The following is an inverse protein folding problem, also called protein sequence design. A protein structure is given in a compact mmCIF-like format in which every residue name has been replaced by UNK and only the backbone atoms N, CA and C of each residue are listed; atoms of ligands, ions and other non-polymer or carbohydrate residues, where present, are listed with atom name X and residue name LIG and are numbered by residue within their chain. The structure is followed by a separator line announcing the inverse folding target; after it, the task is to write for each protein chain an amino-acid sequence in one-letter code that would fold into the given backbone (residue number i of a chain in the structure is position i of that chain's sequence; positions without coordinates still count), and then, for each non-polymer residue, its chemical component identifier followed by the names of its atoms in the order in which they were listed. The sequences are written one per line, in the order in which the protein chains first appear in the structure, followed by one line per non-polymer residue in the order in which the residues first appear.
data_IF_082779318209
#
_entry.id   IF_082779318209
#
_cell.length_a   1.000
_cell.length_b   1.000
_cell.length_c   1.000
_cell.angle_alpha   90.00
_cell.angle_beta   90.00
_cell.angle_gamma   90.00
#
_symmetry.space_group_name_H-M   'P 1'
#
loop_
_entity.id
_entity.type
_entity.pdbx_description
1 polymer ?
#
# COMPACT_ATOMS: atom_id res chain seq x y z
N UNK A 1 24.48 79.68 9.31
CA UNK A 1 22.96 79.22 8.87
C UNK A 1 23.47 77.84 7.99
N UNK A 2 23.22 76.14 8.45
CA UNK A 2 23.71 75.11 7.73
C UNK A 2 22.43 74.37 7.38
N UNK A 3 21.90 74.40 6.30
CA UNK A 3 21.01 73.06 5.68
C UNK A 3 21.58 72.20 5.64
N UNK A 4 20.47 71.17 6.47
CA UNK A 4 20.37 70.04 6.74
C UNK A 4 19.79 69.61 5.60
N UNK A 5 20.25 68.67 4.92
CA UNK A 5 19.54 67.77 3.78
C UNK A 5 19.02 65.97 4.60
N UNK A 6 17.76 66.08 4.24
CA UNK A 6 17.22 64.50 4.83
C UNK A 6 17.70 63.82 3.60
N UNK A 7 18.31 62.69 3.93
CA UNK A 7 18.53 61.54 3.40
C UNK A 7 17.22 60.50 3.38
N UNK A 8 16.40 60.37 2.60
CA UNK A 8 15.73 59.37 2.41
C UNK A 8 16.41 58.31 2.23
N UNK A 9 16.20 57.19 3.09
CA UNK A 9 16.69 55.98 2.45
C UNK A 9 15.50 54.83 1.96
N UNK A 10 15.18 54.67 1.28
CA UNK A 10 14.26 53.96 0.22
C UNK A 10 14.98 52.45 0.80
N UNK A 11 13.72 51.43 1.75
CA UNK A 11 13.60 50.46 2.11
C UNK A 11 13.28 49.17 1.09
N UNK A 12 13.82 48.58 0.21
CA UNK A 12 13.08 47.81 -0.76
C UNK A 12 13.48 46.56 0.17
N UNK A 13 12.33 46.61 0.27
CA UNK A 13 10.84 45.20 0.58
C UNK A 13 11.44 44.10 -0.40
N UNK A 14 12.29 43.65 -0.09
CA UNK A 14 12.78 42.02 -1.17
C UNK A 14 11.03 41.12 -0.94
N UNK A 15 9.81 41.17 -1.49
CA UNK A 15 9.05 40.46 -0.73
C UNK A 15 9.78 38.80 -1.67
N UNK A 16 10.50 37.97 -0.59
CA UNK A 16 10.46 36.13 -0.99
C UNK A 16 8.53 35.96 -1.71
N UNK A 17 8.65 36.34 -2.69
CA UNK A 17 7.39 35.22 -2.80
C UNK A 17 7.96 33.48 -3.10
N UNK A 18 7.06 32.76 -2.34
CA UNK A 18 7.65 31.05 -2.70
C UNK A 18 7.65 31.12 -4.13
N UNK A 19 9.21 30.67 -4.41
CA UNK A 19 8.60 30.02 -5.85
C UNK A 19 8.05 28.66 -6.00
N UNK A 20 6.79 29.22 -6.62
CA UNK A 20 5.94 27.41 -6.50
C UNK A 20 7.20 26.91 -7.74
N UNK A 21 7.96 25.57 -7.48
CA UNK A 21 8.32 25.13 -8.40
C UNK A 21 7.29 24.13 -9.15
N UNK A 22 7.87 24.38 -10.53
CA UNK A 22 6.33 23.65 -11.23
C UNK A 22 6.26 22.06 -10.87
N UNK A 23 5.32 21.34 -10.65
CA UNK A 23 4.59 20.46 -10.50
C UNK A 23 5.39 19.21 -11.43
N UNK A 24 6.36 18.22 -10.85
CA UNK A 24 6.98 17.36 -12.20
C UNK A 24 5.97 16.33 -11.54
N UNK A 25 5.48 15.81 -12.98
CA UNK A 25 5.10 14.78 -13.16
C UNK A 25 5.59 13.52 -12.01
N UNK A 26 5.21 12.42 -11.06
CA UNK A 26 6.26 11.48 -10.60
C UNK A 26 6.46 10.65 -11.56
N UNK A 27 7.83 10.19 -11.48
CA UNK A 27 8.53 9.59 -11.99
C UNK A 27 8.08 8.16 -11.81
N UNK A 28 7.54 7.56 -12.79
CA UNK A 28 6.35 6.66 -12.88
C UNK A 28 7.53 5.47 -13.85
N UNK A 29 7.79 4.80 -13.77
CA UNK A 29 9.13 3.53 -14.15
C UNK A 29 7.98 2.22 -14.53
N UNK A 30 7.84 1.52 -15.72
CA UNK A 30 6.93 0.31 -16.04
C UNK A 30 8.24 -0.93 -16.29
N UNK A 31 8.19 -1.75 -15.06
CA UNK A 31 8.78 -2.79 -15.37
C UNK A 31 10.31 -2.40 -15.43
N UNK A 32 11.09 -1.41 -14.49
CA UNK A 32 12.02 -1.04 -15.18
C UNK A 32 13.65 -2.28 -15.14
N UNK A 33 12.91 -3.67 -14.42
CA UNK A 33 13.68 -5.05 -14.49
C UNK A 33 13.05 -5.82 -14.51
N UNK A 34 13.40 -6.43 -15.76
CA UNK A 34 12.45 -6.80 -16.66
C UNK A 34 12.65 -8.57 -15.81
N UNK A 35 11.38 -9.11 -15.33
CA UNK A 35 11.33 -10.70 -14.69
C UNK A 35 10.58 -11.35 -15.40
N UNK A 36 10.76 -12.66 -14.93
CA UNK A 36 10.16 -13.63 -15.25
C UNK A 36 9.71 -14.86 -14.54
N UNK A 37 8.88 -15.14 -14.22
CA UNK A 37 8.01 -16.00 -13.24
C UNK A 37 8.67 -17.01 -13.23
N UNK A 38 8.09 -18.60 -12.33
CA UNK A 38 9.02 -19.82 -12.70
C UNK A 38 8.63 -20.59 -13.70
N UNK A 39 7.76 -20.08 -14.40
CA UNK A 39 7.13 -20.26 -15.71
C UNK A 39 7.52 -19.89 -17.22
N UNK A 40 8.34 -19.18 -17.06
CA UNK A 40 9.06 -18.26 -18.12
C UNK A 40 7.74 -17.17 -18.50
N UNK A 41 6.99 -16.73 -17.67
CA UNK A 41 6.49 -15.67 -18.21
C UNK A 41 6.50 -14.57 -17.64
N UNK A 42 6.58 -12.94 -18.43
CA UNK A 42 6.88 -11.83 -18.12
C UNK A 42 6.08 -11.78 -16.64
N UNK A 43 6.64 -10.74 -15.82
CA UNK A 43 5.58 -10.05 -14.53
C UNK A 43 5.65 -8.78 -14.84
N UNK A 44 4.94 -7.90 -14.91
CA UNK A 44 4.69 -6.81 -14.89
C UNK A 44 4.37 -5.74 -13.41
N UNK A 45 4.64 -4.72 -13.36
CA UNK A 45 4.41 -4.13 -12.25
C UNK A 45 5.39 -2.48 -12.41
N UNK A 46 4.47 -1.71 -11.56
CA UNK A 46 4.91 -0.07 -11.57
C UNK A 46 5.79 0.36 -10.67
N UNK A 47 7.15 0.80 -10.75
CA UNK A 47 7.86 1.81 -9.85
C UNK A 47 7.75 3.49 -9.82
N UNK A 48 6.90 3.79 -8.49
CA UNK A 48 6.93 5.04 -8.50
C UNK A 48 7.72 5.77 -7.19
N UNK A 49 9.20 6.51 -8.16
CA UNK A 49 9.89 7.33 -6.90
C UNK A 49 9.29 8.22 -6.30
N UNK A 50 10.01 8.66 -5.24
CA UNK A 50 9.66 9.99 -4.49
C UNK A 50 10.66 10.87 -5.51
N UNK A 51 10.24 12.15 -5.30
CA UNK A 51 10.89 13.30 -5.04
C UNK A 51 12.56 13.24 -4.34
N UNK A 52 13.70 13.75 -4.74
CA UNK A 52 15.03 13.86 -4.25
C UNK A 52 15.48 13.16 -3.97
N UNK A 53 16.67 12.97 -4.24
CA UNK A 53 17.74 11.77 -4.27
C UNK A 53 18.55 11.94 -3.13
N UNK A 54 19.12 10.69 -2.50
CA UNK A 54 20.26 10.81 -1.91
C UNK A 54 20.14 10.25 -0.13
N UNK A 55 19.08 9.73 -0.20
CA UNK A 55 19.14 8.57 1.03
C UNK A 55 17.77 7.45 0.61
N UNK A 56 18.25 6.27 1.42
CA UNK A 56 17.78 5.08 1.56
C UNK A 56 16.34 4.89 1.65
N UNK A 57 15.14 4.72 0.96
CA UNK A 57 13.61 5.15 1.02
C UNK A 57 13.37 4.00 1.83
N UNK A 58 12.38 4.58 2.64
CA UNK A 58 11.46 3.34 2.57
C UNK A 58 10.49 2.33 1.22
N UNK A 59 10.15 0.74 1.27
CA UNK A 59 9.81 0.46 0.37
C UNK A 59 7.91 0.55 0.71
N UNK A 60 7.01 0.91 -0.06
CA UNK A 60 5.40 0.46 -0.02
C UNK A 60 4.81 -0.28 -1.10
N UNK A 61 4.45 -1.54 -1.02
CA UNK A 61 4.20 -2.12 -1.69
C UNK A 61 2.62 -2.41 -1.84
N UNK A 62 1.53 -1.92 -2.90
CA UNK A 62 0.48 -1.80 -2.81
C UNK A 62 -0.31 -3.13 -3.50
N UNK A 63 -1.36 -3.66 -3.24
CA UNK A 63 -1.78 -4.52 -3.95
C UNK A 63 -3.09 -4.65 -3.84
N UNK A 64 -3.93 -4.30 -5.07
CA UNK A 64 -5.00 -4.05 -5.39
C UNK A 64 -5.97 -5.07 -5.20
N UNK A 65 -7.78 -4.50 -5.09
CA UNK A 65 -8.67 -5.81 -4.49
C UNK A 65 -9.16 -6.68 -6.20
N UNK A 66 -10.22 -7.55 -6.16
CA UNK A 66 -10.10 -8.30 -7.23
C UNK A 66 -10.93 -6.94 -8.29
N UNK A 67 -10.37 -7.04 -9.40
CA UNK A 67 -11.06 -6.41 -10.73
C UNK A 67 -11.88 -6.85 -11.69
N UNK A 68 -13.27 -6.48 -11.46
CA UNK A 68 -13.84 -7.76 -12.54
C UNK A 68 -14.75 -6.10 -13.62
N UNK A 69 -15.15 -5.96 -14.95
CA UNK A 69 -15.55 -4.76 -16.20
C UNK A 69 -16.85 -5.93 -15.12
N UNK A 70 -17.83 -6.82 -15.12
CA UNK A 70 -18.71 -7.58 -14.45
C UNK A 70 -19.37 -6.92 -13.38
N UNK A 71 -18.66 -6.36 -12.59
CA UNK A 71 -18.85 -5.89 -11.22
C UNK A 71 -20.30 -4.97 -11.44
N UNK A 72 -19.74 -3.72 -12.30
CA UNK A 72 -20.98 -3.07 -12.63
C UNK A 72 -22.52 -3.23 -12.67
N UNK A 73 -22.81 -4.71 -13.33
CA UNK A 73 -24.15 -5.18 -13.52
C UNK A 73 -24.49 -6.22 -12.50
N UNK A 74 -23.81 -6.55 -11.16
CA UNK A 74 -24.21 -7.18 -9.42
C UNK A 74 -24.74 -6.05 -8.84
N UNK A 75 -25.56 -5.89 -8.62
CA UNK A 75 -26.24 -5.27 -7.59
C UNK A 75 -25.14 -4.95 -6.42
N UNK A 76 -25.35 -4.17 -5.50
CA UNK A 76 -24.24 -3.61 -3.93
C UNK A 76 -22.52 -3.50 -5.10
N UNK A 77 -22.37 -3.77 -6.17
CA UNK A 77 -20.89 -4.12 -6.54
C UNK A 77 -20.42 -2.74 -7.57
N UNK A 78 -21.48 -2.28 -7.79
CA UNK A 78 -21.68 -1.76 -9.40
C UNK A 78 -20.54 -0.83 -9.40
N UNK A 79 -20.27 -0.01 -8.14
CA UNK A 79 -19.29 1.30 -7.41
C UNK A 79 -17.93 0.47 -6.86
N UNK A 80 -17.89 -0.93 -6.77
CA UNK A 80 -16.48 -1.48 -6.72
C UNK A 80 -15.35 -1.66 -7.66
N UNK A 81 -14.21 -1.11 -7.34
CA UNK A 81 -13.05 -0.90 -8.90
C UNK A 81 -12.34 -1.90 -8.55
N UNK A 82 -11.95 -2.79 -7.21
CA UNK A 82 -10.59 -3.30 -6.55
C UNK A 82 -10.08 -2.20 -6.18
N UNK A 83 -10.48 -0.90 -6.37
CA UNK A 83 -9.30 0.20 -5.87
C UNK A 83 -7.99 -0.11 -6.68
N UNK A 84 -7.60 0.39 -7.94
CA UNK A 84 -6.64 0.42 -8.46
C UNK A 84 -5.83 1.37 -8.05
N UNK A 85 -4.45 1.26 -8.05
CA UNK A 85 -3.94 2.59 -7.67
C UNK A 85 -4.03 3.83 -7.41
N UNK A 86 -4.68 4.39 -8.69
CA UNK A 86 -5.14 5.68 -8.99
C UNK A 86 -6.20 6.04 -8.30
N UNK A 87 -6.44 5.13 -7.95
CA UNK A 87 -8.34 5.67 -6.91
C UNK A 87 -7.22 5.74 -5.60
N UNK A 88 -6.27 5.08 -5.38
CA UNK A 88 -6.35 5.15 -3.46
C UNK A 88 -5.27 6.17 -3.07
N UNK A 89 -5.20 7.39 -4.42
CA UNK A 89 -4.33 8.75 -3.54
C UNK A 89 -3.02 8.24 -3.06
N UNK A 90 -2.26 7.02 -2.89
CA UNK A 90 -1.25 6.43 -2.71
C UNK A 90 0.32 7.44 -3.50
N UNK A 91 -0.27 7.38 -4.88
CA UNK A 91 1.17 7.95 -6.13
C UNK A 91 1.37 9.34 -5.54
N UNK A 92 0.43 10.52 -5.39
CA UNK A 92 1.12 11.45 -4.61
C UNK A 92 1.63 11.89 -3.55
N UNK A 93 0.70 10.65 -2.77
CA UNK A 93 1.33 10.77 -0.91
C UNK A 93 2.50 9.86 -0.77
N UNK A 94 2.82 8.65 -1.31
CA UNK A 94 4.60 8.72 -1.54
C UNK A 94 5.56 9.30 -1.77
N UNK A 95 5.15 10.33 -3.40
CA UNK A 95 6.33 10.82 -3.53
C UNK A 95 7.01 11.67 -2.76
N UNK A 96 5.57 12.78 -2.04
CA UNK A 96 5.70 13.89 -1.40
C UNK A 96 6.10 13.36 0.42
N UNK A 97 6.25 12.11 0.65
CA UNK A 97 6.89 11.60 1.84
C UNK A 97 8.30 10.86 1.69
N UNK A 98 8.63 11.03 0.44
CA UNK A 98 9.86 9.87 0.51
C UNK A 98 9.36 8.65 0.22
N UNK A 99 8.47 7.97 -0.22
CA UNK A 99 8.55 6.58 -0.21
C UNK A 99 8.83 5.85 -1.25
N UNK A 100 9.21 4.87 -1.49
CA UNK A 100 8.82 4.28 -3.41
C UNK A 100 7.59 3.55 -2.92
N UNK A 101 7.17 3.39 -4.20
CA UNK A 101 5.82 2.35 -4.11
C UNK A 101 5.93 1.94 -5.23
N UNK A 102 5.74 0.60 -5.28
CA UNK A 102 5.92 -0.93 -5.73
C UNK A 102 4.31 -1.26 -5.86
N UNK A 103 3.66 -1.61 -7.28
CA UNK A 103 2.41 -1.47 -7.76
C UNK A 103 2.54 -2.80 -8.69
N UNK A 104 2.85 -4.52 -7.97
CA UNK A 104 2.63 -5.44 -8.79
C UNK A 104 1.45 -5.47 -9.43
N UNK A 105 1.09 -5.92 -10.85
CA UNK A 105 0.40 -6.46 -11.52
C UNK A 105 -0.39 -8.02 -11.04
N UNK A 106 -1.85 -8.08 -10.77
CA UNK A 106 -1.90 -9.01 -10.75
C UNK A 106 -1.94 -9.93 -12.15
N UNK A 107 -2.00 -11.16 -12.21
CA UNK A 107 -1.87 -11.99 -13.78
C UNK A 107 -2.61 -12.42 -14.53
N UNK A 108 -3.34 -13.30 -13.32
CA UNK A 108 -4.36 -14.48 -13.50
C UNK A 108 -5.76 -13.78 -13.31
N UNK A 109 -6.89 -14.35 -14.67
CA UNK A 109 -8.07 -14.01 -14.73
C UNK A 109 -8.48 -15.62 -14.20
N UNK A 110 -9.91 -15.43 -13.38
CA UNK A 110 -10.51 -16.43 -12.81
C UNK A 110 -12.17 -15.80 -12.69
N UNK A 111 -13.32 -16.78 -12.78
CA UNK A 111 -14.49 -16.48 -12.82
C UNK A 111 -14.89 -16.30 -10.94
N UNK A 112 -15.41 -15.06 -10.87
CA UNK A 112 -15.67 -14.77 -9.11
C UNK A 112 -17.15 -13.81 -9.47
N UNK A 113 -18.23 -14.73 -9.14
CA UNK A 113 -19.25 -14.30 -8.61
C UNK A 113 -19.63 -14.46 -9.96
N UNK A 114 -19.52 -15.05 -10.99
CA UNK A 114 -20.15 -15.29 -12.56
C UNK A 114 -19.31 -14.23 -13.39
N UNK A 115 -18.59 -13.48 -12.44
CA UNK A 115 -17.73 -12.55 -13.66
C UNK A 115 -16.25 -12.67 -13.95
N UNK A 116 -15.79 -12.69 -15.39
CA UNK A 116 -14.14 -12.92 -15.58
C UNK A 116 -13.69 -11.76 -14.62
N UNK A 117 -12.76 -12.22 -13.93
CA UNK A 117 -12.07 -10.98 -13.00
C UNK A 117 -10.97 -11.66 -13.20
N UNK A 118 -10.15 -10.50 -12.58
CA UNK A 118 -8.40 -10.30 -12.27
C UNK A 118 -8.31 -10.14 -10.66
N UNK A 119 -7.51 -10.78 -9.85
CA UNK A 119 -6.60 -11.18 -8.83
C UNK A 119 -5.87 -12.06 -8.57
N UNK A 120 -5.77 -11.90 -6.85
CA UNK A 120 -4.57 -12.50 -6.51
C UNK A 120 -4.90 -14.28 -6.36
N UNK A 121 -4.26 -15.10 -7.24
CA UNK A 121 -4.56 -16.30 -7.10
C UNK A 121 -2.81 -16.83 -6.10
N UNK A 122 -2.74 -16.52 -4.86
CA UNK A 122 -2.06 -17.03 -3.85
C UNK A 122 -0.63 -17.78 -4.22
N UNK A 123 -1.29 -19.30 -4.79
CA UNK A 123 -0.57 -20.32 -5.40
C UNK A 123 0.72 -20.30 -6.68
N UNK A 124 -0.12 -19.59 -7.44
CA UNK A 124 0.32 -19.04 -8.44
C UNK A 124 1.29 -17.29 -8.79
N UNK A 125 0.84 -16.57 -7.61
CA UNK A 125 1.63 -15.16 -7.41
C UNK A 125 2.65 -15.42 -6.94
N UNK A 126 2.36 -15.64 -5.40
CA UNK A 126 3.05 -15.52 -4.22
C UNK A 126 5.00 -15.32 -4.94
N UNK A 127 5.36 -16.51 -5.58
CA UNK A 127 7.11 -16.76 -5.56
C UNK A 127 7.06 -15.51 -6.74
N UNK A 128 6.22 -14.97 -7.74
CA UNK A 128 6.27 -14.04 -8.79
C UNK A 128 6.51 -12.55 -8.34
N UNK A 129 5.91 -12.46 -7.37
CA UNK A 129 5.49 -10.93 -6.32
C UNK A 129 6.67 -11.08 -5.43
N UNK A 130 7.05 -12.15 -4.57
CA UNK A 130 8.69 -12.38 -3.82
C UNK A 130 9.90 -11.93 -4.69
N UNK A 131 10.03 -12.23 -5.79
CA UNK A 131 11.06 -11.96 -6.97
C UNK A 131 10.84 -10.53 -7.46
N UNK A 132 9.88 -10.06 -7.77
CA UNK A 132 9.63 -8.87 -8.16
C UNK A 132 10.30 -7.66 -7.42
N UNK A 133 9.89 -7.79 -5.40
CA UNK A 133 9.91 -7.40 -4.56
C UNK A 133 11.80 -7.26 -4.54
N UNK A 134 12.43 -8.68 -4.40
CA UNK A 134 13.57 -8.81 -4.33
C UNK A 134 14.78 -7.84 -5.60
N UNK A 135 14.04 -7.92 -6.49
CA UNK A 135 14.73 -7.02 -7.33
C UNK A 135 14.58 -5.86 -7.38
N UNK A 136 13.57 -5.38 -7.27
CA UNK A 136 13.27 -3.76 -7.05
C UNK A 136 14.05 -3.26 -5.78
N UNK A 137 14.25 -4.15 -4.61
CA UNK A 137 15.41 -3.71 -3.38
C UNK A 137 16.67 -3.85 -3.86
N UNK A 138 17.05 -5.12 -4.53
CA UNK A 138 18.47 -4.79 -5.14
C UNK A 138 19.12 -3.84 -6.00
N UNK A 139 18.03 -3.38 -6.50
CA UNK A 139 18.18 -2.36 -7.90
C UNK A 139 17.80 -0.53 -7.60
N UNK A 140 17.45 -0.84 -6.62
CA UNK A 140 16.57 0.65 -6.01
C UNK A 140 17.62 1.20 -4.65
N UNK A 141 17.35 2.46 -4.79
CA UNK A 141 17.53 3.34 -2.98
C UNK A 141 16.55 3.23 -2.30
N UNK A 142 16.53 1.74 -1.79
CA UNK A 142 15.88 1.25 -0.79
C UNK A 142 16.28 0.71 0.41
N UNK A 143 15.85 1.11 1.69
CA UNK A 143 16.23 1.01 2.80
C UNK A 143 15.65 -0.38 3.20
N UNK A 144 16.23 -1.92 2.82
CA UNK A 144 15.54 -3.20 3.63
C UNK A 144 15.26 -3.50 5.02
N UNK A 145 15.34 -2.43 5.92
CA UNK A 145 14.75 -2.45 7.06
C UNK A 145 13.61 -1.47 7.30
N UNK A 146 13.20 -0.81 6.07
CA UNK A 146 11.86 -0.80 5.84
C UNK A 146 10.76 -1.07 4.94
N UNK A 147 10.41 -2.34 5.07
CA UNK A 147 9.54 -2.95 4.11
C UNK A 147 8.24 -3.46 4.23
N UNK A 148 7.31 -2.21 3.50
CA UNK A 148 6.01 -2.76 4.49
C UNK A 148 4.42 -3.18 3.02
N UNK A 149 3.80 -3.73 3.45
CA UNK A 149 2.68 -4.42 2.31
C UNK A 149 1.46 -3.35 2.99
N UNK A 150 0.51 -3.18 1.29
CA UNK A 150 -0.95 -2.94 1.72
C UNK A 150 -1.50 -3.22 0.88
N UNK A 151 -2.84 -3.60 1.04
CA UNK A 151 -3.38 -4.07 -0.17
C UNK A 151 -4.92 -3.62 0.39
N UNK A 152 -6.09 -3.90 0.04
CA UNK A 152 -7.79 -4.37 -0.58
C UNK A 152 -7.91 -5.26 -0.71
N UNK A 153 -9.07 -6.12 0.05
CA UNK A 153 -9.91 -7.25 -0.31
C UNK A 153 -8.35 -8.51 -0.91
N UNK A 154 -8.72 -9.39 -1.43
CA UNK A 154 -7.83 -9.59 -2.21
C UNK A 154 -6.51 -9.42 -1.99
N UNK A 155 -6.04 -8.24 -2.20
CA UNK A 155 -4.70 -7.84 -2.08
C UNK A 155 -4.37 -7.25 -0.56
N UNK A 156 -5.14 -7.28 0.26
CA UNK A 156 -4.70 -7.63 1.57
C UNK A 156 -4.42 -9.11 1.67
N UNK A 157 -5.06 -9.86 0.97
CA UNK A 157 -5.11 -11.63 1.45
C UNK A 157 -3.64 -11.74 1.31
N UNK A 158 -3.40 -10.98 0.07
CA UNK A 158 -1.95 -11.58 -0.30
C UNK A 158 -0.57 -11.14 0.15
N UNK A 159 -1.10 -9.97 1.04
CA UNK A 159 0.04 -9.24 1.64
C UNK A 159 0.39 -9.88 2.82
N UNK A 160 -0.97 -10.82 3.50
CA UNK A 160 -0.97 -11.52 4.78
C UNK A 160 0.28 -12.96 4.41
N UNK A 161 0.03 -13.85 3.33
CA UNK A 161 0.47 -14.63 2.99
C UNK A 161 2.14 -14.59 2.08
N UNK A 162 2.45 -13.45 2.00
CA UNK A 162 4.04 -12.68 1.85
C UNK A 162 4.71 -12.76 3.03
N UNK A 163 3.75 -11.82 3.96
CA UNK A 163 4.66 -11.97 5.19
C UNK A 163 4.43 -13.10 6.39
N UNK A 164 3.88 -13.48 6.43
CA UNK A 164 4.08 -14.94 7.11
C UNK A 164 4.73 -15.92 6.36
N UNK A 165 4.91 -16.09 4.96
CA UNK A 165 6.14 -16.56 4.34
C UNK A 165 7.91 -16.29 4.70
N UNK A 166 7.99 -14.50 4.68
CA UNK A 166 9.13 -14.26 4.94
C UNK A 166 8.80 -13.55 6.89
N UNK A 167 8.47 -13.75 7.69
CA UNK A 167 8.13 -13.27 8.73
C UNK A 167 9.02 -12.16 9.36
N UNK A 168 10.37 -12.15 9.22
CA UNK A 168 10.97 -11.19 9.40
C UNK A 168 11.97 -9.87 8.26
N UNK A 169 10.96 -10.35 7.33
CA UNK A 169 11.43 -9.49 6.11
C UNK A 169 10.57 -7.64 5.90
N UNK A 170 9.57 -8.05 6.48
CA UNK A 170 8.65 -7.54 6.28
C UNK A 170 8.16 -6.40 7.62
N UNK A 171 8.28 -5.08 7.75
CA UNK A 171 8.04 -4.54 9.04
C UNK A 171 6.77 -4.05 9.49
N UNK A 172 5.80 -4.32 8.64
CA UNK A 172 4.28 -4.09 9.20
C UNK A 172 3.69 -3.95 7.35
N UNK A 173 2.28 -4.79 7.75
CA UNK A 173 1.08 -4.90 6.79
C UNK A 173 0.11 -3.87 7.38
N UNK A 174 -0.31 -3.70 5.93
CA UNK A 174 -2.24 -2.68 5.83
C UNK A 174 -3.04 -3.94 5.63
N UNK A 175 -4.03 -3.99 6.07
CA UNK A 175 -4.90 -5.43 5.84
C UNK A 175 -6.55 -4.14 6.00
N UNK A 176 -6.51 -4.02 4.51
CA UNK A 176 -7.91 -3.00 4.60
C UNK A 176 -8.58 -4.18 3.84
N UNK A 177 -10.26 -4.73 4.19
CA UNK A 177 -11.22 -5.37 4.00
C UNK A 177 -11.07 -6.57 3.95
N UNK A 178 -9.94 -7.47 4.72
CA UNK A 178 -9.58 -8.56 4.21
C UNK A 178 -9.17 -8.98 5.79
N UNK A 179 -8.54 -10.50 5.19
CA UNK A 179 -7.98 -11.24 6.77
C UNK A 179 -6.92 -12.12 6.04
N UNK A 180 -6.24 -12.92 6.78
CA UNK A 180 -5.57 -14.36 6.69
C UNK A 180 -6.15 -15.14 6.85
N UNK A 181 -6.88 -15.59 5.53
CA UNK A 181 -7.72 -16.29 5.34
C UNK A 181 -7.61 -18.16 4.15
N UNK A 182 -7.80 -19.42 4.40
CA UNK A 182 -8.04 -20.30 3.75
C UNK A 182 -8.59 -19.96 2.19
N UNK A 183 -8.89 -20.77 1.79
CA UNK A 183 -9.27 -20.93 0.49
C UNK A 183 -11.55 -21.58 1.18
N UNK A 184 -11.08 -21.75 2.12
CA UNK A 184 -12.60 -22.25 3.22
C UNK A 184 -13.19 -21.11 3.82
N UNK A 185 -11.98 -20.13 3.83
CA UNK A 185 -12.67 -19.00 4.67
C UNK A 185 -12.36 -18.79 5.70
N UNK A 186 -11.54 -20.05 6.30
CA UNK A 186 -11.30 -20.39 7.99
C UNK A 186 -9.97 -18.82 8.13
N UNK A 187 -9.89 -18.49 9.31
CA UNK A 187 -8.97 -17.75 9.77
C UNK A 187 -7.71 -18.47 10.00
N UNK A 188 -6.70 -18.12 9.61
CA UNK A 188 -5.39 -18.55 9.76
C UNK A 188 -4.96 -17.95 10.93
N UNK A 189 -4.03 -18.65 11.99
CA UNK A 189 -3.01 -17.98 12.44
C UNK A 189 -1.77 -17.80 11.95
N UNK A 190 -1.13 -16.78 11.95
CA UNK A 190 0.26 -16.48 11.60
C UNK A 190 1.49 -17.67 11.95
N UNK A 191 2.26 -17.75 10.63
CA UNK A 191 2.98 -18.87 10.53
C UNK A 191 3.96 -19.08 12.03
N UNK A 192 3.95 -18.21 12.38
CA UNK A 192 4.96 -18.14 14.08
C UNK A 192 4.17 -16.89 15.08
N UNK A 193 4.41 -17.44 16.07
CA UNK A 193 4.12 -16.90 17.48
C UNK A 193 5.57 -15.63 17.48
N UNK A 194 4.81 -14.46 18.28
CA UNK A 194 5.49 -13.35 18.52
C UNK A 194 5.11 -12.05 17.84
N UNK A 195 6.14 -11.08 17.50
CA UNK A 195 6.02 -9.77 16.89
C UNK A 195 6.78 -9.55 15.71
N UNK A 196 6.56 -10.76 14.71
CA UNK A 196 7.41 -10.37 14.00
C UNK A 196 7.50 -9.55 12.56
N UNK A 197 6.24 -9.20 12.43
CA UNK A 197 5.48 -7.93 12.31
C UNK A 197 4.54 -6.76 12.83
N UNK A 198 4.40 -5.96 12.41
CA UNK A 198 3.41 -5.23 12.78
C UNK A 198 2.03 -5.15 11.81
N UNK A 199 0.69 -5.73 12.34
CA UNK A 199 -0.53 -5.64 11.73
C UNK A 199 -1.52 -4.58 12.13
N UNK A 200 -2.18 -3.82 10.77
CA UNK A 200 -2.82 -3.15 11.15
C UNK A 200 -3.99 -3.55 10.25
N UNK A 201 -5.32 -3.80 10.83
CA UNK A 201 -6.17 -4.12 9.66
C UNK A 201 -7.53 -3.07 10.09
N UNK A 202 -7.80 -2.77 9.25
CA UNK A 202 -8.80 -1.66 8.69
C UNK A 202 -10.02 -2.32 7.71
N UNK A 203 -11.27 -1.29 8.13
CA UNK A 203 -12.65 -2.17 7.10
C UNK A 203 -12.94 -0.76 6.67
N UNK A 204 -14.06 -0.50 6.08
CA UNK A 204 -15.19 1.04 6.12
C UNK A 204 -16.31 0.89 6.58
N UNK A 205 -16.99 1.64 7.21
CA UNK A 205 -18.98 1.90 7.29
C UNK A 205 -19.18 0.96 6.15
N UNK A 206 -19.91 0.27 6.64
CA UNK A 206 -20.90 -0.63 5.34
C UNK A 206 -20.17 -1.73 4.38
N UNK A 207 -19.07 -1.86 5.08
CA UNK A 207 -18.50 -2.73 4.25
C UNK A 207 -19.12 -4.29 4.01
N UNK A 208 -18.99 -5.17 3.70
CA UNK A 208 -19.26 -6.21 4.11
C UNK A 208 -19.10 -7.14 4.99
N UNK A 209 -20.01 -7.30 5.37
CA UNK A 209 -20.42 -8.50 6.81
C UNK A 209 -19.39 -9.37 6.80
N UNK A 210 -18.99 -9.85 5.76
CA UNK A 210 -18.47 -11.33 6.39
C UNK A 210 -16.88 -10.76 5.88
N UNK A 211 -16.44 -9.81 5.57
CA UNK A 211 -15.38 -9.34 5.40
C UNK A 211 -14.93 -7.96 6.72
N UNK A 212 -16.00 -7.72 7.39
CA UNK A 212 -15.69 -6.94 8.47
C UNK A 212 -15.72 -8.08 9.88
N UNK A 213 -16.20 -9.17 9.96
CA UNK A 213 -15.86 -10.47 10.78
C UNK A 213 -14.52 -10.85 10.61
N UNK A 214 -14.08 -10.99 8.96
CA UNK A 214 -12.50 -11.43 8.89
C UNK A 214 -11.74 -10.40 9.89
N UNK A 215 -12.13 -9.28 9.24
CA UNK A 215 -10.67 -8.40 9.61
C UNK A 215 -10.55 -8.71 11.27
N UNK A 216 -11.59 -8.00 11.90
CA UNK A 216 -11.87 -8.36 13.32
C UNK A 216 -12.08 -9.86 14.07
N UNK A 217 -11.58 -10.96 13.63
CA UNK A 217 -11.28 -12.60 13.76
C UNK A 217 -9.53 -12.39 13.69
N UNK A 218 -9.55 -12.25 13.12
CA UNK A 218 -7.97 -12.28 12.48
C UNK A 218 -6.90 -11.44 12.98
N UNK A 219 -7.58 -10.04 13.88
CA UNK A 219 -6.99 -9.10 14.25
C UNK A 219 -6.42 -10.07 16.17
N UNK A 220 -7.75 -10.14 16.38
CA UNK A 220 -8.07 -11.47 17.37
C UNK A 220 -7.07 -12.14 17.17
N UNK A 221 -7.05 -13.17 16.31
CA UNK A 221 -5.74 -14.05 16.11
C UNK A 221 -4.59 -13.75 16.20
N UNK A 222 -4.28 -12.90 15.57
CA UNK A 222 -2.71 -12.24 15.63
C UNK A 222 -2.04 -11.99 16.88
N UNK A 223 -3.26 -11.12 17.35
CA UNK A 223 -2.87 -10.35 19.30
C UNK A 223 -2.80 -11.79 19.96
N UNK A 224 -3.92 -12.57 19.85
CA UNK A 224 -3.32 -13.95 20.82
C UNK A 224 -1.99 -14.72 20.44
N UNK A 225 -1.64 -14.65 19.39
CA UNK A 225 -0.09 -15.19 18.86
C UNK A 225 0.92 -14.05 19.46
N UNK A 226 0.42 -13.02 19.80
CA UNK A 226 1.92 -12.19 20.48
C UNK A 226 2.02 -10.85 19.55
N UNK A 227 1.31 -11.06 18.10
CA UNK A 227 1.47 -9.78 17.04
C UNK A 227 0.92 -8.40 17.50
N UNK A 228 1.34 -7.49 17.42
CA UNK A 228 1.60 -6.16 17.30
C UNK A 228 0.32 -5.43 16.08
N UNK A 229 -0.93 -5.73 16.66
CA UNK A 229 -2.15 -5.63 15.93
C UNK A 229 -2.90 -3.69 16.48
N UNK A 230 -3.62 -3.67 15.03
CA UNK A 230 -4.36 -2.27 15.27
C UNK A 230 -5.54 -2.37 14.53
N UNK A 231 -6.55 -2.11 15.31
CA UNK A 231 -7.63 -2.43 14.40
C UNK A 231 -8.70 -0.98 14.10
N UNK A 232 -8.41 -0.55 12.64
CA UNK A 232 -9.27 0.46 12.55
C UNK A 232 -11.26 0.46 12.47
N UNK A 233 -11.78 1.18 12.36
CA UNK A 233 -13.04 0.40 12.47
C UNK A 233 -14.08 1.86 11.46
N UNK A 234 -14.71 1.46 10.61
CA UNK A 234 -15.86 2.30 10.44
C UNK A 234 -15.36 3.67 9.25
N UNK A 235 -14.06 3.22 8.58
CA UNK A 235 -13.31 4.04 7.79
C UNK A 235 -14.55 5.09 6.82
N UNK A 236 -14.40 6.01 6.44
CA UNK A 236 -14.51 6.60 5.39
C UNK A 236 -13.64 6.11 4.09
N UNK A 237 -14.47 5.72 2.80
CA UNK A 237 -15.56 5.91 2.23
C UNK A 237 -16.26 4.63 2.89
N UNK A 238 -17.37 4.89 2.81
CA UNK A 238 -18.57 3.90 2.99
C UNK A 238 -18.13 2.84 1.45
N UNK A 239 -18.04 1.58 2.20
CA UNK A 239 -18.13 0.49 1.70
C UNK A 239 -17.34 -0.09 1.19
N UNK A 240 -16.73 -0.76 0.26
CA UNK A 240 -15.69 -1.67 0.14
C UNK A 240 -14.82 -1.01 -1.03
N UNK A 241 -13.92 -0.22 -0.62
CA UNK A 241 -13.11 0.59 -1.00
C UNK A 241 -11.58 1.34 -0.31
N UNK A 242 -10.75 1.53 -0.95
CA UNK A 242 -9.39 1.94 -0.14
C UNK A 242 -9.76 3.33 0.78
N UNK A 243 -9.60 3.69 1.50
CA UNK A 243 -9.84 4.74 2.52
C UNK A 243 -8.94 5.77 2.21
N UNK A 244 -8.50 6.35 0.44
CA UNK A 244 -7.52 7.54 0.68
C UNK A 244 -7.25 8.53 1.42
N UNK A 245 -8.42 8.85 2.37
CA UNK A 245 -8.30 10.23 3.11
C UNK A 245 -7.48 10.01 4.55
N UNK A 246 -7.19 8.63 4.91
CA UNK A 246 -6.79 7.86 5.94
C UNK A 246 -4.82 7.54 5.66
N UNK A 247 -4.05 7.59 4.11
CA UNK A 247 -3.40 7.65 4.01
C UNK A 247 -2.14 7.97 4.75
N UNK A 248 -2.43 9.40 5.32
CA UNK A 248 -1.22 9.33 6.59
C UNK A 248 -1.53 8.84 8.32
N UNK A 249 -2.68 8.50 8.33
CA UNK A 249 -2.99 7.50 9.70
C UNK A 249 -2.30 6.54 9.36
N UNK A 250 -2.76 5.71 7.97
CA UNK A 250 -2.09 4.52 7.86
C UNK A 250 -0.32 4.24 7.82
N UNK A 251 0.09 5.45 6.91
CA UNK A 251 1.77 5.55 7.11
C UNK A 251 2.08 5.24 8.63
N UNK A 252 1.54 6.41 9.51
CA UNK A 252 2.05 6.64 10.76
C UNK A 252 1.70 5.66 11.91
N UNK A 253 0.94 4.81 11.64
CA UNK A 253 0.32 3.81 12.24
C UNK A 253 1.29 2.11 11.42
N UNK A 254 1.84 2.10 10.25
CA UNK A 254 2.74 1.36 9.98
C UNK A 254 3.99 1.16 10.29
N UNK A 255 4.65 2.78 10.52
CA UNK A 255 6.02 3.06 10.47
C UNK A 255 6.18 2.84 11.95
N UNK A 256 5.09 3.17 13.28
CA UNK A 256 5.32 2.75 14.75
C UNK A 256 5.26 1.56 14.84
N UNK A 257 3.93 0.58 14.38
CA UNK A 257 4.58 -0.71 14.27
C UNK A 257 5.90 -1.42 13.72
N UNK A 258 6.35 -0.60 13.02
CA UNK A 258 7.69 -1.39 12.10
C UNK A 258 9.06 -1.06 12.74
N UNK A 259 8.80 -0.21 13.66
CA UNK A 259 10.21 0.47 14.25
C UNK A 259 10.60 -0.11 15.43
N UNK A 260 10.74 -1.52 16.04
CA UNK A 260 11.15 -2.14 16.71
C UNK A 260 12.12 -3.36 16.54
N UNK A 261 13.25 -2.82 15.88
CA UNK A 261 14.59 -3.65 15.90
C UNK A 261 15.89 -2.92 16.80
#
# INVERSE_FOLDING_TARGET
MKKIRPWMGLLILALILPVCRPFQPAKVLETPYPMVDDSGNPREYRLFLPEGGGRRHPLLVYFHGVISPGFKKIPGLKNYTGSPIEETGLIPFCRSRGIILLVPTARYEYTFLDCLSVGWLIDKEIDGVEKIIDIVIAHSDIDPGRVYLAGLSAGAGISHYLANRRPHFYNAILSHGQAYINQAGEVLPPAEKGPQFGVVFCYNLGDYQNLIRFCIDSERVYRENGYRTILLRDLPPRGHAWSSANNERFWKLLNRLGRQN
#
